data_IF_842827200372
#
_entry.id   IF_842827200372
#
_cell.length_a   1.000
_cell.length_b   1.000
_cell.length_c   1.000
_cell.angle_alpha   90.00
_cell.angle_beta   90.00
_cell.angle_gamma   90.00
#
_symmetry.space_group_name_H-M   'P 1'
#
loop_
_entity.id
_entity.type
_entity.pdbx_description
1 polymer ?
#
# COMPACT_ATOMS: atom_id res chain seq x y z
N UNK A 1 31.47 9.58 5.99
CA UNK A 1 31.58 11.26 5.82
C UNK A 1 30.13 11.50 4.88
N UNK A 2 29.45 11.22 5.68
CA UNK A 2 27.81 11.53 4.16
C UNK A 2 27.92 13.00 3.91
N UNK A 3 27.87 13.12 2.51
CA UNK A 3 27.76 14.85 2.15
C UNK A 3 26.31 14.69 2.46
N UNK A 4 25.89 15.89 3.02
CA UNK A 4 24.83 16.94 3.41
C UNK A 4 25.03 17.57 2.16
N UNK A 5 23.81 17.29 1.60
CA UNK A 5 23.34 18.23 0.34
C UNK A 5 22.60 19.29 1.19
N UNK A 6 23.06 20.48 1.76
CA UNK A 6 22.54 21.20 2.60
C UNK A 6 22.12 21.81 0.74
N UNK A 7 20.93 22.14 0.67
CA UNK A 7 19.32 22.30 0.16
C UNK A 7 20.34 23.74 -0.93
N UNK A 8 21.18 23.54 -1.42
CA UNK A 8 20.91 25.12 -2.89
C UNK A 8 19.61 25.62 -3.26
N UNK A 9 19.61 26.72 -3.19
CA UNK A 9 18.49 27.21 -3.70
C UNK A 9 18.36 27.45 -5.00
N UNK A 10 17.25 27.10 -5.66
CA UNK A 10 16.40 27.09 -6.87
C UNK A 10 17.51 26.63 -8.17
N UNK A 11 17.87 25.55 -8.14
CA UNK A 11 17.87 24.43 -9.26
C UNK A 11 16.64 24.33 -9.79
N UNK A 12 16.64 24.35 -11.35
CA UNK A 12 15.40 24.52 -11.69
C UNK A 12 14.88 23.16 -11.60
N UNK A 13 13.76 23.44 -10.66
CA UNK A 13 12.82 21.96 -10.46
C UNK A 13 12.19 21.35 -11.37
N UNK A 14 12.67 20.35 -12.25
CA UNK A 14 11.76 19.85 -13.54
C UNK A 14 10.43 19.10 -12.32
N UNK A 15 9.32 20.06 -12.53
CA UNK A 15 8.09 19.45 -12.04
C UNK A 15 7.80 18.08 -12.42
N UNK A 16 7.95 17.89 -13.59
CA UNK A 16 7.77 16.64 -14.47
C UNK A 16 8.27 15.68 -13.56
N UNK A 17 9.95 15.70 -13.54
CA UNK A 17 10.66 14.75 -12.99
C UNK A 17 9.99 14.13 -11.49
N UNK A 18 9.88 15.44 -10.66
CA UNK A 18 8.88 15.32 -9.64
C UNK A 18 7.94 14.16 -9.26
N UNK A 19 7.06 14.70 -10.28
CA UNK A 19 5.31 14.15 -10.39
C UNK A 19 6.09 12.59 -11.42
N UNK A 20 7.03 12.16 -11.75
CA UNK A 20 7.40 11.16 -12.22
C UNK A 20 8.09 10.21 -11.29
N UNK A 21 8.49 10.60 -10.42
CA UNK A 21 9.02 9.91 -9.29
C UNK A 21 7.86 9.54 -8.34
N UNK A 22 7.33 10.60 -7.96
CA UNK A 22 6.06 10.61 -6.94
C UNK A 22 5.11 8.80 -7.68
N UNK A 23 4.85 8.84 -8.87
CA UNK A 23 3.99 8.28 -9.57
C UNK A 23 4.88 6.62 -9.55
N UNK A 24 5.96 6.52 -10.12
CA UNK A 24 6.79 5.08 -10.35
C UNK A 24 6.93 4.63 -8.40
N UNK A 25 6.93 5.29 -7.20
CA UNK A 25 7.07 4.83 -5.83
C UNK A 25 6.08 4.50 -5.46
N UNK A 26 4.93 5.67 -5.66
CA UNK A 26 3.53 4.99 -5.60
C UNK A 26 3.19 3.27 -6.15
N UNK A 27 3.25 3.30 -7.67
CA UNK A 27 3.25 2.28 -7.90
C UNK A 27 3.76 1.06 -7.37
N UNK A 28 5.39 1.38 -7.26
CA UNK A 28 6.10 0.28 -6.78
C UNK A 28 5.64 -0.27 -5.50
N UNK A 29 5.25 0.99 -3.90
CA UNK A 29 4.52 0.98 -3.38
C UNK A 29 3.37 0.04 -2.83
N UNK A 30 2.76 0.04 -3.66
CA UNK A 30 1.12 -0.42 -4.13
C UNK A 30 1.49 -1.75 -5.01
N UNK A 31 2.52 -2.13 -5.34
CA UNK A 31 2.46 -3.01 -6.76
C UNK A 31 1.38 -4.40 -6.33
N UNK A 32 1.26 -5.29 -5.62
CA UNK A 32 0.35 -5.91 -4.90
C UNK A 32 -1.15 -5.68 -4.87
N UNK A 33 -1.37 -4.67 -4.62
CA UNK A 33 -2.65 -3.55 -4.46
C UNK A 33 -3.13 -3.28 -5.80
N UNK A 34 -2.57 -2.62 -7.12
CA UNK A 34 -2.76 -2.55 -8.02
C UNK A 34 -2.82 -3.75 -8.88
N UNK A 35 -2.53 -4.76 -8.54
CA UNK A 35 -2.43 -6.20 -9.26
C UNK A 35 -4.02 -7.06 -8.11
N UNK A 36 -4.52 -6.16 -7.52
CA UNK A 36 -5.47 -6.63 -6.73
C UNK A 36 -6.47 -6.33 -7.46
N UNK A 37 -6.32 -4.63 -7.68
CA UNK A 37 -7.21 -3.80 -8.44
C UNK A 37 -7.48 -4.59 -9.85
N UNK A 38 -6.37 -4.61 -10.21
CA UNK A 38 -6.43 -5.10 -11.85
C UNK A 38 -7.38 -6.40 -11.94
N UNK A 39 -6.77 -7.09 -11.35
CA UNK A 39 -8.24 -8.49 -10.51
C UNK A 39 -9.57 -8.40 -9.85
N UNK A 40 -10.02 -7.48 -9.79
CA UNK A 40 -10.83 -6.78 -9.33
C UNK A 40 -11.54 -6.05 -10.69
N UNK A 41 -10.71 -5.58 -11.46
CA UNK A 41 -11.61 -4.79 -12.88
C UNK A 41 -11.68 -6.26 -13.61
N UNK A 42 -11.11 -6.93 -13.78
CA UNK A 42 -11.32 -7.82 -14.77
C UNK A 42 -12.22 -9.32 -14.36
N UNK A 43 -12.41 -9.31 -12.86
CA UNK A 43 -13.89 -9.80 -12.00
C UNK A 43 -15.17 -9.26 -12.56
N UNK A 44 -14.75 -7.63 -12.28
CA UNK A 44 -15.90 -6.66 -12.42
C UNK A 44 -16.20 -6.84 -14.01
N UNK A 45 -15.59 -6.79 -14.86
CA UNK A 45 -16.03 -6.64 -16.21
C UNK A 45 -16.62 -8.58 -16.74
N UNK A 46 -15.52 -9.24 -16.71
CA UNK A 46 -16.15 -10.50 -16.79
C UNK A 46 -17.25 -11.19 -16.58
N UNK A 47 -17.12 -10.73 -14.96
CA UNK A 47 -19.19 -11.16 -14.20
C UNK A 47 -20.14 -10.38 -14.71
N UNK A 48 -19.76 -9.09 -14.82
CA UNK A 48 -20.70 -7.92 -15.53
C UNK A 48 -21.11 -7.90 -17.04
N UNK A 49 -20.38 -8.83 -17.66
CA UNK A 49 -20.56 -8.74 -18.83
C UNK A 49 -21.91 -10.66 -19.15
N UNK A 50 -21.23 -11.43 -18.02
CA UNK A 50 -22.25 -11.97 -17.79
C UNK A 50 -23.64 -11.91 -17.80
N UNK A 51 -23.81 -10.89 -16.58
CA UNK A 51 -24.84 -10.28 -15.92
C UNK A 51 -26.12 -9.74 -17.13
N UNK A 52 -25.07 -8.59 -17.78
CA UNK A 52 -25.83 -8.41 -18.92
C UNK A 52 -26.37 -9.50 -19.87
N UNK A 53 -25.89 -9.92 -20.28
CA UNK A 53 -26.34 -11.31 -21.51
C UNK A 53 -27.57 -12.06 -20.58
N UNK A 54 -27.52 -11.86 -19.38
CA UNK A 54 -28.66 -12.85 -18.30
C UNK A 54 -30.39 -11.85 -18.43
N UNK A 55 -29.74 -9.92 -19.11
CA UNK A 55 -31.06 -9.20 -19.02
C UNK A 55 -32.53 -9.67 -19.96
N UNK A 56 -32.98 -10.18 -19.27
CA UNK A 56 -34.53 -10.71 -19.98
C UNK A 56 -34.45 -11.79 -20.44
N UNK A 57 -33.69 -12.48 -19.48
CA UNK A 57 -33.76 -14.20 -19.47
C UNK A 57 -34.46 -14.67 -17.74
N UNK A 58 -35.16 -15.21 -17.76
CA UNK A 58 -35.95 -16.08 -16.29
C UNK A 58 -35.03 -16.75 -15.59
N UNK A 59 -33.82 -16.14 -15.95
CA UNK A 59 -32.52 -17.27 -14.44
C UNK A 59 -32.49 -16.05 -13.56
N UNK A 60 -32.76 -15.77 -12.91
CA UNK A 60 -32.71 -15.27 -11.80
C UNK A 60 -31.53 -15.62 -10.77
N UNK A 61 -31.47 -16.99 -10.46
CA UNK A 61 -30.24 -16.95 -9.62
C UNK A 61 -28.99 -16.85 -10.34
N UNK A 62 -29.06 -17.13 -11.26
CA UNK A 62 -27.72 -17.13 -12.52
C UNK A 62 -27.20 -15.24 -12.25
N UNK A 63 -27.97 -14.78 -12.62
CA UNK A 63 -28.13 -12.99 -12.20
C UNK A 63 -27.88 -12.78 -10.78
N UNK A 64 -28.06 -12.87 -9.98
CA UNK A 64 -27.88 -12.25 -8.67
C UNK A 64 -26.40 -13.15 -8.64
N UNK A 65 -26.24 -14.18 -8.99
CA UNK A 65 -24.92 -14.89 -8.02
C UNK A 65 -24.13 -13.95 -9.19
N UNK A 66 -24.11 -14.30 -10.61
CA UNK A 66 -22.44 -13.14 -11.46
C UNK A 66 -22.95 -11.38 -10.79
N UNK A 67 -24.14 -11.00 -10.43
CA UNK A 67 -24.35 -9.62 -10.10
C UNK A 67 -23.54 -9.55 -8.71
N UNK A 68 -23.90 -10.40 -7.81
CA UNK A 68 -22.93 -10.35 -6.64
C UNK A 68 -21.07 -10.25 -6.56
N UNK A 69 -20.77 -11.25 -7.63
CA UNK A 69 -19.57 -11.23 -7.89
C UNK A 69 -18.85 -10.17 -8.82
N UNK A 70 -20.05 -9.56 -10.19
CA UNK A 70 -19.04 -8.20 -10.15
C UNK A 70 -19.44 -6.97 -9.28
N UNK A 71 -20.33 -6.90 -8.66
CA UNK A 71 -20.03 -6.32 -7.04
C UNK A 71 -18.86 -5.95 -6.19
N UNK A 72 -18.36 -7.70 -5.85
CA UNK A 72 -17.56 -8.26 -5.16
C UNK A 72 -16.00 -7.59 -5.85
N UNK A 73 -16.62 -7.66 -7.28
CA UNK A 73 -14.98 -7.14 -7.95
C UNK A 73 -14.72 -5.50 -8.07
N UNK A 74 -15.65 -5.02 -7.89
CA UNK A 74 -15.76 -3.56 -7.80
C UNK A 74 -15.43 -2.64 -6.24
N UNK A 75 -16.00 -3.68 -5.26
CA UNK A 75 -15.40 -3.24 -4.03
C UNK A 75 -14.33 -3.68 -4.07
N UNK A 76 -13.93 -4.97 -4.36
CA UNK A 76 -12.53 -5.02 -4.49
C UNK A 76 -11.41 -3.61 -5.06
N UNK A 77 -11.81 -3.07 -5.67
CA UNK A 77 -10.58 -2.31 -6.91
C UNK A 77 -10.92 -1.08 -5.40
N UNK A 78 -12.05 -0.52 -5.20
CA UNK A 78 -12.11 0.81 -4.61
C UNK A 78 -11.09 0.10 -3.32
N UNK A 79 -11.09 -0.87 -2.30
CA UNK A 79 -10.84 -1.03 -1.00
C UNK A 79 -8.86 -1.18 -1.54
N UNK A 80 -8.69 -1.90 -2.44
CA UNK A 80 -7.12 -1.80 -3.50
C UNK A 80 -6.30 -0.66 -3.32
N UNK A 81 -7.23 0.40 -3.61
CA UNK A 81 -6.49 1.41 -4.09
C UNK A 81 -6.75 2.52 -3.38
N UNK A 82 -8.02 2.37 -2.16
CA UNK A 82 -7.65 3.20 -0.78
C UNK A 82 -6.40 2.74 0.35
N UNK A 83 -5.95 1.17 0.05
CA UNK A 83 -5.05 0.76 0.95
C UNK A 83 -3.84 1.22 -0.03
N UNK A 84 -3.56 1.57 -0.89
CA UNK A 84 -2.66 1.81 -1.81
C UNK A 84 -2.58 3.50 -1.31
N UNK A 85 -3.01 3.91 -1.26
CA UNK A 85 -3.41 5.59 -1.12
C UNK A 85 -2.94 5.50 0.71
N UNK A 86 -3.35 5.00 1.29
CA UNK A 86 -2.57 4.93 2.93
C UNK A 86 -0.83 4.35 3.06
N UNK A 87 -0.41 3.23 2.20
CA UNK A 87 0.16 2.96 2.59
C UNK A 87 1.41 3.75 1.09
N UNK A 88 1.28 4.31 0.92
CA UNK A 88 1.88 5.73 0.10
C UNK A 88 2.19 6.84 1.02
N UNK A 89 1.08 6.43 2.34
CA UNK A 89 1.41 8.07 3.63
C UNK A 89 2.28 7.25 4.12
N UNK A 90 2.54 6.10 4.39
CA UNK A 90 3.14 5.36 5.30
C UNK A 90 4.59 5.14 4.58
N UNK A 91 5.40 5.23 3.45
CA UNK A 91 6.10 5.14 3.05
C UNK A 91 7.02 6.37 2.95
N UNK A 92 6.11 7.58 2.68
CA UNK A 92 6.61 9.10 2.67
C UNK A 92 7.01 9.45 4.57
N UNK A 93 6.37 9.22 5.30
CA UNK A 93 6.55 9.38 6.96
C UNK A 93 7.52 8.47 7.13
N UNK A 94 7.21 7.17 6.98
CA UNK A 94 8.81 6.34 7.04
C UNK A 94 9.94 6.55 6.89
N UNK A 95 10.02 7.21 5.15
CA UNK A 95 11.13 7.50 4.67
C UNK A 95 12.04 9.23 4.98
N UNK A 96 11.08 10.06 5.69
CA UNK A 96 11.56 11.10 6.59
C UNK A 96 11.82 10.61 8.29
N UNK A 97 11.65 9.72 8.50
CA UNK A 97 11.95 9.03 9.71
C UNK A 97 13.06 8.81 9.66
N UNK A 98 13.13 8.15 8.95
CA UNK A 98 14.87 7.40 8.17
C UNK A 98 15.91 8.74 7.77
N UNK A 99 15.19 9.33 7.38
CA UNK A 99 16.06 10.45 6.97
C UNK A 99 16.90 11.39 8.25
N UNK A 100 15.88 11.53 9.02
CA UNK A 100 15.78 12.39 10.44
C UNK A 100 17.09 12.00 11.06
N UNK A 101 16.73 10.47 11.42
CA UNK A 101 17.36 9.83 12.30
C UNK A 101 18.47 8.59 12.04
N UNK A 102 18.32 8.50 10.61
CA UNK A 102 18.78 6.90 10.22
C UNK A 102 18.40 5.32 10.64
N UNK A 103 18.54 4.43 10.57
CA UNK A 103 18.58 3.02 11.01
C UNK A 103 17.88 3.44 12.58
N UNK A 104 16.73 2.99 12.90
CA UNK A 104 16.36 3.13 14.45
C UNK A 104 15.15 1.96 14.63
N UNK A 105 15.57 0.66 15.15
CA UNK A 105 14.30 -0.32 15.34
C UNK A 105 12.76 0.16 15.90
N UNK A 106 12.95 0.85 16.26
CA UNK A 106 12.09 1.49 16.73
C UNK A 106 11.09 2.48 15.50
N UNK A 107 11.54 2.56 14.76
CA UNK A 107 10.94 3.27 13.36
C UNK A 107 10.41 2.55 12.39
N UNK A 108 11.14 1.21 12.44
CA UNK A 108 10.52 0.20 11.83
C UNK A 108 9.35 -0.61 12.59
N UNK A 109 9.49 -0.29 13.68
CA UNK A 109 8.59 -0.93 14.41
C UNK A 109 6.83 -0.61 13.70
N UNK A 110 6.89 0.69 13.85
CA UNK A 110 5.69 1.79 13.90
C UNK A 110 4.69 1.19 12.80
N UNK A 111 5.46 -0.01 11.75
CA UNK A 111 5.33 -0.30 10.47
C UNK A 111 5.31 -1.34 10.09
N UNK A 112 5.38 -2.50 11.20
CA UNK A 112 5.57 -3.96 10.81
C UNK A 112 4.35 -4.81 10.95
N UNK A 113 3.15 -3.88 11.01
CA UNK A 113 1.46 -4.53 11.21
C UNK A 113 0.95 -5.80 10.17
N UNK A 114 1.36 -4.94 8.92
CA UNK A 114 0.85 -5.63 7.84
C UNK A 114 2.27 -5.72 6.67
N UNK A 115 1.68 -7.14 5.87
CA UNK A 115 2.50 -7.36 5.18
C UNK A 115 2.32 -5.81 3.87
N UNK A 116 1.69 -5.31 3.39
CA UNK A 116 1.37 -3.97 2.60
C UNK A 116 2.10 -2.58 3.62
N UNK A 117 2.66 -2.79 5.09
CA UNK A 117 3.17 -1.46 5.29
C UNK A 117 4.46 -1.58 5.26
N UNK A 118 5.28 -3.28 5.58
CA UNK A 118 6.27 -3.40 5.39
C UNK A 118 6.89 -3.49 4.14
N UNK A 119 6.29 -3.24 2.88
CA UNK A 119 6.48 -2.61 1.73
C UNK A 119 6.79 -1.54 1.73
N UNK A 120 5.89 -1.34 2.01
CA UNK A 120 5.97 0.42 2.10
C UNK A 120 6.94 0.70 2.32
N UNK A 121 7.52 0.46 3.74
CA UNK A 121 8.69 0.58 4.38
C UNK A 121 10.24 0.45 4.25
N UNK A 122 10.37 -0.90 3.10
CA UNK A 122 11.13 -1.33 2.16
C UNK A 122 11.65 -1.03 0.88
N UNK A 123 10.51 0.08 0.34
CA UNK A 123 10.92 1.06 -0.73
C UNK A 123 11.69 2.52 0.16
N UNK A 124 10.60 2.78 1.33
CA UNK A 124 11.32 3.86 1.86
C UNK A 124 12.92 3.33 2.42
N UNK A 125 13.10 2.24 2.73
CA UNK A 125 14.65 1.64 3.32
C UNK A 125 15.63 1.80 2.01
N UNK A 126 15.20 1.17 0.79
CA UNK A 126 15.62 1.22 -0.52
C UNK A 126 16.09 2.59 -0.94
N UNK A 127 15.33 3.57 -0.78
CA UNK A 127 15.60 4.90 -1.25
C UNK A 127 16.83 5.93 -0.64
N UNK A 128 17.07 5.24 0.53
CA UNK A 128 17.96 5.43 1.56
C UNK A 128 18.85 4.87 1.77
N UNK A 129 19.18 3.41 0.51
CA UNK A 129 20.50 2.33 1.16
C UNK A 129 20.58 1.73 2.29
N UNK A 130 19.36 2.14 3.05
CA UNK A 130 18.94 1.06 4.44
C UNK A 130 18.39 -0.08 4.02
N UNK A 131 17.81 -0.78 3.15
CA UNK A 131 17.30 -2.05 3.06
C UNK A 131 17.44 -3.10 3.35
N UNK A 132 19.01 -3.60 3.16
CA UNK A 132 19.74 -4.77 3.64
C UNK A 132 19.61 -4.42 5.71
N UNK A 133 19.79 -3.50 6.54
CA UNK A 133 19.60 -3.37 7.65
C UNK A 133 17.94 -3.38 8.01
N UNK A 134 16.88 -3.16 7.03
CA UNK A 134 15.89 -3.26 7.12
C UNK A 134 15.25 -4.51 7.27
N UNK A 135 16.32 -5.78 6.45
CA UNK A 135 15.59 -7.47 6.28
C UNK A 135 16.38 -7.92 6.98
N UNK A 136 17.71 -7.88 7.63
CA UNK A 136 18.22 -8.06 9.09
C UNK A 136 17.00 -7.95 10.41
N UNK A 137 16.61 -7.08 10.67
CA UNK A 137 15.65 -6.31 11.38
C UNK A 137 14.21 -7.58 11.36
N UNK A 138 13.11 -7.30 10.31
CA UNK A 138 13.06 -8.48 10.11
C UNK A 138 12.80 -9.75 9.69
N UNK A 139 14.34 -10.59 9.77
CA UNK A 139 14.39 -11.80 10.16
C UNK A 139 14.38 -12.09 11.24
N UNK A 140 15.10 -11.10 12.48
CA UNK A 140 14.73 -11.40 13.73
C UNK A 140 13.33 -11.41 14.04
N UNK A 141 12.95 -10.25 14.01
CA UNK A 141 11.60 -10.85 14.16
C UNK A 141 10.69 -11.70 14.02
N UNK A 142 11.25 -12.52 13.06
CA UNK A 142 10.33 -13.69 12.52
C UNK A 142 9.75 -13.63 11.16
N UNK A 143 9.66 -12.23 10.11
CA UNK A 143 8.52 -11.94 9.41
C UNK A 143 9.47 -12.27 8.00
N UNK A 144 9.41 -13.21 7.82
CA UNK A 144 9.84 -14.24 6.78
C UNK A 144 8.81 -13.48 5.21
N UNK A 145 9.42 -13.66 3.64
CA UNK A 145 8.62 -13.76 2.71
C UNK A 145 7.22 -14.17 2.58
N UNK A 146 7.33 -15.17 3.58
CA UNK A 146 5.81 -16.02 3.43
C UNK A 146 4.81 -15.94 4.58
N UNK A 147 5.02 -14.81 5.35
CA UNK A 147 4.29 -13.92 6.07
C UNK A 147 3.10 -13.08 5.96
N UNK A 148 2.12 -13.74 5.72
CA UNK A 148 1.04 -13.19 4.65
C UNK A 148 -0.18 -12.57 5.97
N UNK A 149 0.08 -12.76 6.82
CA UNK A 149 -0.98 -13.28 7.46
C UNK A 149 -0.13 -11.66 9.12
N UNK A 150 -0.81 -11.01 9.11
CA UNK A 150 -0.78 -10.20 10.43
C UNK A 150 -0.63 -10.83 11.89
N UNK A 151 0.13 -10.58 12.67
CA UNK A 151 0.15 -11.68 13.83
C UNK A 151 -0.89 -11.46 15.00
N UNK A 152 -1.72 -10.39 14.41
CA UNK A 152 -2.51 -10.01 15.50
C UNK A 152 -4.11 -10.54 14.87
N UNK A 153 -3.71 -11.26 13.75
CA UNK A 153 -5.02 -11.53 12.87
C UNK A 153 -5.41 -13.37 14.04
N UNK A 154 -4.00 -13.79 14.34
CA UNK A 154 -4.13 -14.80 15.35
C UNK A 154 -4.63 -14.85 16.64
N UNK A 155 -4.44 -13.60 17.30
CA UNK A 155 -4.61 -13.34 18.75
C UNK A 155 -6.03 -12.80 18.81
N UNK A 156 -6.46 -11.89 17.99
CA UNK A 156 -7.90 -10.94 18.11
C UNK A 156 -8.25 -10.32 16.80
N UNK A 157 -9.38 -11.43 15.86
CA UNK A 157 -9.58 -12.06 14.86
C UNK A 157 -10.76 -10.82 14.22
N UNK A 158 -11.20 -10.61 16.00
CA UNK A 158 -12.64 -9.27 15.44
C UNK A 158 -12.25 -7.69 14.85
N UNK A 159 -10.62 -8.02 15.53
CA UNK A 159 -10.05 -6.64 14.81
C UNK A 159 -10.37 -6.29 13.73
N UNK A 160 -10.71 -6.55 12.65
CA UNK A 160 -11.28 -6.45 11.15
C UNK A 160 -12.36 -5.47 11.36
N UNK A 161 -13.44 -6.02 12.25
CA UNK A 161 -14.74 -5.30 12.14
C UNK A 161 -14.49 -3.66 13.00
N UNK A 162 -13.24 -3.37 13.75
CA UNK A 162 -13.35 -2.10 14.35
C UNK A 162 -12.95 -1.12 13.61
N UNK A 163 -13.98 0.04 13.70
CA UNK A 163 -13.42 1.15 13.01
C UNK A 163 -11.85 1.64 12.88
N UNK A 164 -11.42 1.34 14.37
CA UNK A 164 -10.08 1.79 14.63
C UNK A 164 -9.10 1.01 13.13
N UNK A 165 -9.18 -0.28 12.95
CA UNK A 165 -8.77 -0.81 12.19
C UNK A 165 -8.92 -0.39 10.82
N UNK A 166 -9.86 0.20 9.79
CA UNK A 166 -10.40 0.33 8.95
C UNK A 166 -10.22 1.93 8.68
N UNK A 167 -9.92 2.70 9.78
CA UNK A 167 -9.35 3.89 9.38
C UNK A 167 -8.00 4.06 9.32
N UNK A 168 -6.93 2.88 10.30
CA UNK A 168 -5.33 2.62 10.33
C UNK A 168 -5.26 2.02 8.71
N UNK A 169 -6.22 1.52 8.24
CA UNK A 169 -5.87 0.24 6.97
C UNK A 169 -5.82 1.58 5.71
N UNK A 170 -7.30 1.75 5.55
CA UNK A 170 -7.73 2.82 4.11
C UNK A 170 -7.75 4.13 4.39
N UNK A 171 -7.66 4.73 5.54
CA UNK A 171 -7.90 6.15 6.13
C UNK A 171 -6.90 6.91 6.68
N UNK A 172 -5.20 6.07 6.13
CA UNK A 172 -4.25 6.93 7.37
C UNK A 172 -4.43 8.46 6.46
N UNK A 173 -3.37 9.19 7.65
CA UNK A 173 -3.90 10.81 7.45
C UNK A 173 -2.64 10.90 6.48
N UNK A 174 -3.17 11.81 5.74
CA UNK A 174 -2.40 12.65 4.89
C UNK A 174 -1.24 12.68 5.40
N UNK A 175 -0.18 12.46 4.78
CA UNK A 175 1.27 12.94 5.20
C UNK A 175 1.98 13.72 4.11
N UNK A 176 3.06 14.86 4.34
CA UNK A 176 3.59 16.08 3.70
C UNK A 176 4.85 15.75 3.98
N UNK A 177 5.64 15.00 2.74
CA UNK A 177 7.08 14.54 3.19
C UNK A 177 7.85 16.17 3.30
N UNK A 178 8.79 15.98 3.95
CA UNK A 178 9.52 17.56 4.81
C UNK A 178 10.76 17.32 4.05
N UNK A 179 11.48 16.27 3.47
CA UNK A 179 12.94 16.45 3.17
C UNK A 179 12.66 16.12 1.45
N UNK A 180 11.66 15.62 0.98
CA UNK A 180 11.91 14.88 -0.21
C UNK A 180 10.83 15.50 -1.17
N UNK A 181 11.16 16.05 -2.22
CA UNK A 181 9.79 16.67 -3.11
C UNK A 181 9.21 15.65 -4.08
N UNK A 182 10.13 14.61 -3.96
CA UNK A 182 9.65 13.05 -4.72
C UNK A 182 9.58 11.89 -3.50
#
# INVERSE_FOLDING_TARGET
MGMVLELSTTANINMFWVFYNRVIRFVRVGVLLHLTAMGGISLCFWFGSLVLSALGQEKDFFFMFHGFIACYGFVLVLFAELDAISRYQNYKKAKDLFHENGFKKRIVNLFVCSRCQRDAIKVAAKDLGLLEKLCKHYDLLGYGRYHILPDFIFSKPLIFFSRKYWIKTLFEKKYESKYFLW
#
